data_IF_079720529990
#
_entry.id   IF_079720529990
#
_cell.length_a   1.000
_cell.length_b   1.000
_cell.length_c   1.000
_cell.angle_alpha   90.00
_cell.angle_beta   90.00
_cell.angle_gamma   90.00
#
_symmetry.space_group_name_H-M   'P 1'
#
loop_
_entity.id
_entity.type
_entity.pdbx_description
1 polymer ?
#
# COMPACT_ATOMS: atom_id res chain seq x y z
N UNK A 1 -7.01 2.15 -6.83
CA UNK A 1 -7.08 2.78 -7.69
C UNK A 1 -8.09 2.47 -8.33
N UNK A 2 -8.93 1.24 -8.49
CA UNK A 2 -10.48 1.41 -8.86
C UNK A 2 -11.59 2.43 -8.07
N UNK A 3 -10.97 2.97 -6.69
CA UNK A 3 -11.94 3.72 -6.53
C UNK A 3 -12.45 5.50 -6.85
N UNK A 4 -11.22 5.97 -7.82
CA UNK A 4 -10.91 7.12 -8.54
C UNK A 4 -11.82 6.90 -10.15
N UNK A 5 -12.68 5.90 -10.42
CA UNK A 5 -13.41 5.79 -11.40
C UNK A 5 -14.79 6.36 -11.20
N UNK A 6 -15.15 7.14 -11.74
CA UNK A 6 -16.77 7.42 -11.18
C UNK A 6 -17.85 6.59 -11.98
N UNK A 7 -18.62 6.42 -11.29
CA UNK A 7 -19.73 5.76 -11.95
C UNK A 7 -21.20 6.62 -12.47
N UNK A 8 -21.01 6.61 -14.19
CA UNK A 8 -21.30 7.50 -14.89
C UNK A 8 -23.00 7.56 -14.67
N UNK A 9 -23.86 6.56 -13.70
CA UNK A 9 -25.02 6.77 -13.35
C UNK A 9 -25.16 7.39 -12.04
N UNK A 10 -24.05 7.77 -11.30
CA UNK A 10 -24.53 8.49 -9.98
C UNK A 10 -23.73 10.05 -9.70
N UNK A 11 -24.01 11.19 -10.05
CA UNK A 11 -23.59 12.35 -9.33
C UNK A 11 -22.72 12.07 -7.92
N UNK A 12 -21.11 12.39 -8.16
CA UNK A 12 -20.69 12.26 -7.12
C UNK A 12 -20.05 13.66 -6.94
N UNK A 13 -20.01 14.32 -5.67
CA UNK A 13 -19.77 15.54 -5.89
C UNK A 13 -18.35 15.23 -5.70
N UNK A 14 -16.99 14.55 -5.22
CA UNK A 14 -15.74 14.47 -4.95
C UNK A 14 -15.72 12.83 -5.43
N UNK A 15 -15.05 12.74 -6.19
CA UNK A 15 -14.03 11.36 -6.43
C UNK A 15 -13.19 10.63 -5.10
N UNK A 16 -13.17 9.96 -4.68
CA UNK A 16 -11.69 9.36 -3.97
C UNK A 16 -10.37 9.67 -4.42
N UNK A 17 -10.43 10.98 -3.27
CA UNK A 17 -8.78 10.58 -3.76
C UNK A 17 -7.90 10.37 -2.93
N UNK A 18 -6.74 9.93 -3.00
CA UNK A 18 -5.69 8.98 -2.15
C UNK A 18 -5.59 10.25 -1.10
N UNK A 19 -5.54 10.76 -0.15
CA UNK A 19 -5.50 11.79 1.35
C UNK A 19 -3.85 11.41 1.41
N UNK A 20 -3.04 12.68 1.39
CA UNK A 20 -2.15 13.25 1.64
C UNK A 20 -0.99 13.49 0.50
N UNK A 21 -0.10 13.92 1.03
CA UNK A 21 1.11 13.78 -0.59
C UNK A 21 1.72 13.00 -0.63
N UNK A 22 2.49 12.75 -1.62
CA UNK A 22 3.97 11.73 -1.60
C UNK A 22 4.77 12.17 -0.80
N UNK A 23 5.73 10.77 -0.34
CA UNK A 23 6.65 11.55 0.75
C UNK A 23 7.71 12.28 -0.01
N UNK A 24 8.38 13.23 0.79
CA UNK A 24 9.68 13.79 0.15
C UNK A 24 10.63 12.49 -0.27
N UNK A 25 10.86 12.27 -1.63
CA UNK A 25 11.69 11.57 -2.06
C UNK A 25 13.36 11.37 -1.35
N UNK A 26 13.81 13.07 -0.94
CA UNK A 26 14.55 13.07 -0.11
C UNK A 26 14.74 13.23 1.09
N UNK A 27 13.42 12.39 1.89
CA UNK A 27 13.56 12.37 3.25
C UNK A 27 13.06 10.86 3.35
N UNK A 28 13.07 9.97 2.45
CA UNK A 28 12.37 8.82 3.03
C UNK A 28 12.65 8.00 4.23
N UNK A 29 11.79 8.24 5.31
CA UNK A 29 12.23 7.73 6.47
C UNK A 29 12.37 6.42 6.45
N UNK A 30 13.27 5.41 7.49
CA UNK A 30 13.88 3.51 7.34
C UNK A 30 12.33 3.23 7.23
N UNK A 31 12.43 2.11 6.77
CA UNK A 31 11.10 1.11 6.52
C UNK A 31 10.60 1.35 5.51
N UNK A 32 9.25 0.42 5.55
CA UNK A 32 8.09 0.86 4.55
C UNK A 32 7.81 2.13 3.52
N UNK A 33 8.33 2.48 2.50
CA UNK A 33 8.14 3.96 2.45
C UNK A 33 6.22 4.68 1.97
N UNK A 34 5.65 3.77 2.08
CA UNK A 34 4.07 3.39 1.81
C UNK A 34 3.30 3.51 3.18
N UNK A 35 4.25 3.43 4.58
CA UNK A 35 3.62 3.82 5.93
C UNK A 35 2.58 5.14 6.31
N UNK A 36 2.87 5.79 5.68
CA UNK A 36 2.07 7.48 6.29
C UNK A 36 0.98 7.27 5.51
N UNK A 37 0.59 6.41 4.37
CA UNK A 37 -0.68 5.93 3.67
C UNK A 37 -1.05 4.77 3.47
N UNK A 38 -0.25 3.72 4.22
CA UNK A 38 -1.19 2.49 3.89
C UNK A 38 -2.11 2.24 5.25
N UNK A 39 -3.62 1.91 4.55
CA UNK A 39 -4.65 1.74 5.65
C UNK A 39 -4.70 0.22 6.71
N UNK A 40 -3.30 -0.24 6.61
CA UNK A 40 -2.83 -1.43 6.92
C UNK A 40 -1.18 -1.20 7.49
N UNK A 41 -0.94 -0.18 7.87
CA UNK A 41 0.27 -0.21 8.35
C UNK A 41 0.19 -0.80 9.76
N UNK A 42 1.23 -1.21 10.33
CA UNK A 42 1.87 -1.92 11.47
C UNK A 42 2.91 -1.61 12.24
N UNK A 43 3.39 -2.02 12.87
CA UNK A 43 4.71 -1.39 13.93
C UNK A 43 5.80 -2.19 13.23
N UNK A 44 5.39 -3.59 12.59
CA UNK A 44 6.63 -4.23 11.49
C UNK A 44 6.63 -3.37 10.49
N UNK A 45 6.10 -2.06 10.05
CA UNK A 45 6.27 -1.43 8.78
C UNK A 45 7.08 -0.35 9.20
N UNK A 46 7.39 -0.26 10.11
CA UNK A 46 9.00 0.57 10.59
C UNK A 46 10.29 0.07 10.11
N UNK A 47 10.23 -1.48 9.74
CA UNK A 47 11.08 -1.98 9.04
C UNK A 47 11.27 -2.31 7.73
N UNK A 48 11.80 -2.54 6.94
CA UNK A 48 11.87 -2.71 5.23
C UNK A 48 11.29 -4.22 5.23
N UNK A 49 10.56 -4.62 4.60
CA UNK A 49 9.80 -5.97 4.20
C UNK A 49 11.10 -6.65 3.40
N UNK A 50 11.49 -7.82 3.21
CA UNK A 50 11.99 -8.46 2.45
C UNK A 50 11.40 -8.69 1.08
N UNK A 51 11.64 -8.84 -0.52
CA UNK A 51 11.09 -9.03 -1.71
C UNK A 51 10.54 -10.62 -1.56
N UNK A 52 9.44 -10.95 -1.67
CA UNK A 52 8.97 -12.16 -1.60
C UNK A 52 8.24 -12.47 -2.73
N UNK A 53 8.27 -13.31 -3.73
CA UNK A 53 7.74 -13.83 -4.19
C UNK A 53 6.19 -14.45 -3.59
N UNK A 54 5.00 -14.25 -4.67
CA UNK A 54 3.77 -13.78 -3.84
C UNK A 54 2.86 -15.15 -5.30
N UNK A 55 3.34 -15.35 -6.23
CA UNK A 55 2.73 -15.44 -7.17
C UNK A 55 3.52 -16.26 -8.39
N UNK A 56 3.04 -16.63 -9.69
CA UNK A 56 4.16 -17.31 -10.24
C UNK A 56 5.09 -16.37 -10.90
N UNK A 57 4.91 -15.19 -11.24
CA UNK A 57 5.19 -14.21 -11.82
C UNK A 57 5.37 -12.93 -10.79
N UNK A 58 5.17 -12.96 -9.67
CA UNK A 58 4.21 -11.52 -9.08
C UNK A 58 5.70 -11.75 -7.36
N UNK A 59 5.72 -10.52 -7.56
CA UNK A 59 6.69 -10.56 -6.14
C UNK A 59 6.18 -9.08 -5.42
N UNK A 60 6.63 -9.38 -4.14
CA UNK A 60 5.75 -8.24 -3.13
C UNK A 60 7.01 -8.08 -1.60
N UNK A 61 7.44 -6.70 -1.71
CA UNK A 61 7.85 -6.12 -0.37
C UNK A 61 7.02 -5.82 0.36
N UNK A 62 5.64 -6.43 1.14
CA UNK A 62 4.89 -6.27 2.23
C UNK A 62 4.65 -7.08 3.37
N UNK A 63 5.07 -6.71 4.27
CA UNK A 63 4.65 -7.49 5.40
C UNK A 63 3.35 -8.80 5.47
N UNK A 64 2.60 -8.07 5.04
CA UNK A 64 1.45 -8.88 5.09
C UNK A 64 1.28 -10.33 4.37
N UNK A 65 2.01 -9.92 3.13
CA UNK A 65 2.16 -11.23 1.76
C UNK A 65 3.69 -11.95 2.66
N UNK A 66 4.10 -11.47 3.56
CA UNK A 66 5.33 -12.56 4.41
C UNK A 66 4.86 -13.13 5.50
N UNK A 67 3.69 -12.39 6.14
CA UNK A 67 2.84 -13.24 6.92
C UNK A 67 1.95 -14.30 6.47
N UNK A 68 1.28 -13.86 5.16
CA UNK A 68 0.12 -15.21 4.89
C UNK A 68 0.64 -16.43 4.26
N UNK A 69 2.29 -16.38 3.96
CA UNK A 69 2.61 -17.37 4.12
C UNK A 69 2.32 -18.69 5.02
N UNK A 70 2.26 -18.52 6.15
CA UNK A 70 1.60 -18.91 7.25
C UNK A 70 -0.03 -19.76 7.53
N UNK A 71 -1.14 -19.55 6.40
CA UNK A 71 -2.49 -19.67 6.76
C UNK A 71 -3.14 -20.39 5.76
N UNK A 72 -2.41 -21.60 5.72
CA UNK A 72 -3.16 -23.13 5.28
C UNK A 72 -3.07 -23.76 6.31
#
# INVERSE_FOLDING_TARGET
LLRSVPDPYQDVEALYQIPGLPPDLTRIPPGCSFTPRCPHAMDRCREEPALVTVGPTHTSACWLNIQEKNHV
#
